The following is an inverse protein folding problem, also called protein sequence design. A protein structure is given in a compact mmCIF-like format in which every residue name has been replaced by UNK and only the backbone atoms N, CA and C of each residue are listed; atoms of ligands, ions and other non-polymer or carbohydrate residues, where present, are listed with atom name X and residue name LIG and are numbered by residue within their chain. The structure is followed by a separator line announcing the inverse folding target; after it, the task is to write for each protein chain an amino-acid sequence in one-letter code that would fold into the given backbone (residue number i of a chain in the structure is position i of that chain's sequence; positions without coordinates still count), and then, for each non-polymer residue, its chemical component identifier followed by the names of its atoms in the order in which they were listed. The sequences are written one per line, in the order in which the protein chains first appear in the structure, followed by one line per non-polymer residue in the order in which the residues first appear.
data_IF_254049480747
#
_entry.id   IF_254049480747
#
_cell.length_a   1.000
_cell.length_b   1.000
_cell.length_c   1.000
_cell.angle_alpha   90.00
_cell.angle_beta   90.00
_cell.angle_gamma   90.00
#
_symmetry.space_group_name_H-M   'P 1'
#
loop_
_entity.id
_entity.type
_entity.pdbx_description
1 polymer ?
#
# COMPACT_ATOMS: atom_id res chain seq x y z
N UNK A 1 15.86 6.06 -24.29
CA UNK A 1 16.89 5.03 -23.55
C UNK A 1 18.08 6.11 -23.10
N UNK A 2 18.84 5.91 -21.93
CA UNK A 2 19.47 6.53 -21.43
C UNK A 2 21.18 5.53 -22.26
N UNK A 3 22.21 5.80 -22.47
CA UNK A 3 23.70 5.47 -23.07
C UNK A 3 23.80 4.68 -22.18
N UNK A 4 24.18 3.32 -22.16
CA UNK A 4 24.43 1.97 -21.59
C UNK A 4 25.46 2.34 -20.71
N UNK A 5 26.40 3.23 -20.33
CA UNK A 5 27.16 3.85 -19.26
C UNK A 5 26.11 4.45 -18.53
N UNK A 6 25.62 5.56 -18.31
CA UNK A 6 24.70 5.67 -17.91
C UNK A 6 23.29 5.01 -16.80
N UNK A 7 23.47 4.21 -17.79
CA UNK A 7 22.06 2.71 -17.36
C UNK A 7 23.19 2.13 -16.43
N UNK A 8 24.24 1.64 -16.39
CA UNK A 8 25.04 0.95 -15.15
C UNK A 8 25.03 1.47 -14.30
N UNK A 9 25.41 2.94 -14.41
CA UNK A 9 25.51 4.10 -13.39
C UNK A 9 24.76 4.03 -12.36
N UNK A 10 23.07 4.15 -12.86
CA UNK A 10 22.18 4.24 -12.28
C UNK A 10 22.14 2.93 -11.55
N UNK A 11 22.27 1.62 -12.49
CA UNK A 11 21.95 0.16 -11.62
C UNK A 11 22.72 0.20 -10.46
N UNK A 12 24.00 0.43 -10.71
CA UNK A 12 24.84 0.36 -9.55
C UNK A 12 24.23 0.97 -8.24
N UNK A 13 24.04 2.69 -8.47
CA UNK A 13 24.25 3.50 -7.64
C UNK A 13 22.68 2.96 -6.55
N UNK A 14 21.60 2.72 -7.84
CA UNK A 14 20.31 1.75 -6.90
C UNK A 14 20.26 0.60 -7.68
N UNK A 15 20.68 -0.70 -6.89
CA UNK A 15 20.69 -1.92 -7.27
C UNK A 15 19.27 -2.53 -7.38
N UNK A 16 18.48 -2.00 -6.48
CA UNK A 16 16.85 -2.17 -6.95
C UNK A 16 15.46 -1.51 -7.07
N UNK A 17 14.45 -1.74 -7.21
CA UNK A 17 13.80 -0.78 -7.86
C UNK A 17 13.38 0.38 -6.13
N UNK A 18 12.99 2.12 -6.89
CA UNK A 18 13.29 2.62 -6.54
C UNK A 18 11.82 3.20 -5.43
N UNK A 19 10.85 2.37 -6.28
CA UNK A 19 9.56 2.06 -5.22
C UNK A 19 9.52 2.07 -3.57
N UNK A 20 8.98 2.23 -2.77
CA UNK A 20 8.82 1.93 -1.26
C UNK A 20 8.72 0.34 -1.05
N UNK A 21 10.15 -0.16 -0.29
CA UNK A 21 10.10 -1.41 -0.39
C UNK A 21 10.31 -2.57 -1.31
N UNK A 22 10.91 -1.67 -2.96
CA UNK A 22 10.85 -2.80 -4.05
C UNK A 22 11.82 -3.41 -3.78
N UNK A 23 11.81 -4.40 -4.08
CA UNK A 23 12.68 -5.87 -4.40
C UNK A 23 13.43 -6.53 -5.98
N UNK A 24 12.30 -5.94 -7.05
CA UNK A 24 12.93 -5.81 -8.30
C UNK A 24 14.44 -5.35 -8.44
N UNK A 25 15.20 -6.24 -8.98
CA UNK A 25 16.72 -5.87 -9.44
C UNK A 25 16.55 -4.85 -10.51
N UNK A 26 17.63 -3.52 -10.34
CA UNK A 26 17.29 -2.93 -11.06
C UNK A 26 17.68 -3.10 -12.78
N UNK A 27 17.98 -3.95 -12.63
CA UNK A 27 18.52 -4.77 -14.26
C UNK A 27 17.07 -5.20 -15.30
N UNK A 28 15.85 -4.97 -14.09
CA UNK A 28 15.04 -5.81 -14.78
C UNK A 28 13.80 -4.53 -14.82
N UNK A 29 14.45 -3.72 -14.71
CA UNK A 29 13.98 -1.88 -14.43
C UNK A 29 13.95 -1.15 -15.28
N UNK A 30 13.25 -0.56 -15.87
CA UNK A 30 13.20 1.04 -16.72
C UNK A 30 13.43 1.83 -15.74
N UNK A 31 14.76 2.77 -16.76
CA UNK A 31 15.25 3.64 -16.53
C UNK A 31 14.35 4.95 -16.59
N UNK A 32 13.32 5.38 -15.51
CA UNK A 32 12.77 5.86 -15.38
C UNK A 32 12.92 7.48 -14.88
N UNK A 33 12.41 8.15 -16.09
CA UNK A 33 13.05 10.03 -15.48
C UNK A 33 12.28 10.17 -14.07
N UNK A 34 12.48 10.94 -13.24
CA UNK A 34 11.67 11.04 -12.05
C UNK A 34 11.10 12.55 -12.37
N UNK A 35 11.35 13.22 -12.95
CA UNK A 35 10.70 14.22 -13.73
C UNK A 35 10.54 14.00 -15.24
N UNK A 36 9.02 14.25 -15.56
CA UNK A 36 8.81 13.62 -17.07
C UNK A 36 9.39 14.52 -17.95
N UNK A 37 10.27 13.97 -19.08
CA UNK A 37 10.36 14.22 -20.43
C UNK A 37 9.93 15.11 -21.23
N UNK A 38 10.38 16.47 -21.43
CA UNK A 38 9.67 17.33 -22.34
C UNK A 38 9.87 17.96 -23.47
N UNK A 39 10.09 17.70 -24.60
CA UNK A 39 10.28 17.87 -25.88
C UNK A 39 11.12 19.32 -26.24
N UNK A 40 12.05 19.34 -26.40
CA UNK A 40 12.76 20.73 -26.61
C UNK A 40 13.69 21.07 -26.04
N UNK A 41 13.71 20.56 -24.75
CA UNK A 41 14.63 20.18 -23.73
C UNK A 41 15.93 19.75 -23.28
N UNK A 42 17.39 20.06 -23.55
CA UNK A 42 18.52 19.64 -23.51
C UNK A 42 18.52 19.04 -21.96
N UNK A 43 19.30 17.57 -22.22
CA UNK A 43 20.29 17.48 -20.76
C UNK A 43 19.36 16.64 -19.63
N UNK A 44 17.91 16.25 -19.67
CA UNK A 44 16.90 15.71 -18.81
C UNK A 44 17.33 14.55 -18.98
N UNK A 45 18.19 13.76 -19.49
CA UNK A 45 18.38 12.34 -19.59
C UNK A 45 19.82 12.27 -18.65
N UNK A 46 19.61 12.07 -17.14
CA UNK A 46 20.60 12.27 -16.25
C UNK A 46 20.40 11.56 -15.13
N UNK A 47 21.68 11.51 -14.26
CA UNK A 47 21.52 10.18 -13.41
C UNK A 47 20.58 11.04 -11.95
N UNK A 48 20.79 12.51 -12.17
CA UNK A 48 20.00 13.56 -11.21
C UNK A 48 18.35 13.13 -11.57
N UNK A 49 17.94 12.46 -12.63
CA UNK A 49 15.96 12.16 -13.04
C UNK A 49 16.19 10.93 -13.88
N UNK A 50 16.89 10.10 -13.11
CA UNK A 50 16.92 8.67 -13.54
C UNK A 50 16.94 7.86 -12.10
N UNK A 51 15.62 7.01 -12.18
CA UNK A 51 15.65 6.05 -11.01
C UNK A 51 15.37 4.47 -11.78
N UNK A 52 15.61 3.50 -11.21
CA UNK A 52 15.61 1.80 -11.71
C UNK A 52 13.67 1.77 -11.23
N UNK A 53 13.01 1.64 -11.84
CA UNK A 53 11.07 1.55 -11.67
C UNK A 53 10.87 0.25 -12.37
N UNK A 54 10.01 -0.53 -11.73
CA UNK A 54 9.03 -2.03 -11.95
C UNK A 54 8.35 -1.31 -12.99
N UNK A 55 7.97 -2.04 -13.91
CA UNK A 55 6.52 -1.78 -14.78
C UNK A 55 5.46 -1.44 -13.82
N UNK A 56 5.30 -1.81 -12.75
CA UNK A 56 4.34 -1.75 -10.88
C UNK A 56 4.41 -0.23 -10.68
N UNK A 57 5.52 -0.10 -10.54
CA UNK A 57 5.93 1.11 -9.85
C UNK A 57 6.09 2.85 -10.52
N UNK A 58 6.45 2.47 -12.11
CA UNK A 58 5.80 3.31 -13.23
C UNK A 58 4.45 3.86 -13.10
N UNK A 59 3.76 2.50 -13.70
CA UNK A 59 2.41 3.27 -13.63
C UNK A 59 1.74 3.76 -12.34
N UNK A 60 1.99 3.20 -11.21
CA UNK A 60 1.52 4.05 -9.54
C UNK A 60 2.01 5.07 -9.84
N UNK A 61 3.22 5.55 -10.33
CA UNK A 61 3.87 7.01 -10.42
C UNK A 61 2.64 7.64 -11.17
N UNK A 62 2.78 7.29 -12.65
CA UNK A 62 2.16 7.90 -13.87
C UNK A 62 0.39 8.52 -13.63
N UNK A 63 -0.07 7.43 -13.25
CA UNK A 63 -1.06 7.12 -13.05
C UNK A 63 -2.22 7.23 -12.25
N UNK A 64 -1.20 6.43 -10.92
CA UNK A 64 -1.93 5.99 -9.46
C UNK A 64 -1.71 7.12 -8.51
N UNK A 65 -1.51 8.47 -8.94
CA UNK A 65 -1.56 9.23 -8.29
C UNK A 65 -0.29 9.41 -6.65
N UNK A 66 0.44 8.21 -7.10
CA UNK A 66 1.87 8.47 -6.21
C UNK A 66 2.98 9.72 -7.37
N UNK A 67 3.61 10.54 -5.93
CA UNK A 67 4.23 11.35 -6.60
C UNK A 67 6.07 11.03 -5.91
N UNK A 68 7.03 11.47 -7.03
CA UNK A 68 8.12 10.62 -6.62
C UNK A 68 9.15 12.20 -6.91
N UNK A 69 9.86 12.37 -6.49
CA UNK A 69 11.33 13.45 -6.04
C UNK A 69 12.55 12.80 -5.92
N UNK A 70 12.84 12.96 -6.91
CA UNK A 70 14.74 12.72 -6.46
C UNK A 70 15.14 13.46 -6.28
N UNK A 71 16.32 13.53 -4.84
CA UNK A 71 16.72 14.68 -3.86
C UNK A 71 18.28 14.49 -4.58
N UNK A 72 18.56 15.09 -5.40
CA UNK A 72 19.84 15.40 -5.98
C UNK A 72 20.38 14.19 -6.84
N UNK A 73 21.60 13.98 -7.11
CA UNK A 73 21.91 12.82 -7.86
C UNK A 73 22.32 12.08 -6.97
N UNK A 74 22.55 11.88 -5.54
CA UNK A 74 22.57 10.73 -4.59
C UNK A 74 21.75 9.52 -4.84
N UNK A 75 20.94 9.57 -5.53
CA UNK A 75 19.56 8.59 -5.60
C UNK A 75 18.94 8.16 -4.61
N UNK A 76 18.58 8.93 -3.76
CA UNK A 76 17.64 9.06 -2.61
C UNK A 76 16.23 9.73 -3.21
N UNK A 77 15.47 9.02 -3.16
CA UNK A 77 13.68 9.29 -3.20
C UNK A 77 12.78 9.47 -2.75
N UNK A 78 12.36 10.50 -2.71
CA UNK A 78 11.22 10.91 -2.10
C UNK A 78 9.90 10.33 -2.77
N UNK A 79 8.91 9.44 -1.78
CA UNK A 79 7.89 8.83 -2.33
C UNK A 79 7.01 9.76 -1.36
N UNK A 80 5.51 9.87 -2.22
CA UNK A 80 4.30 10.32 -1.56
C UNK A 80 3.18 9.68 -2.41
N UNK A 81 2.78 8.78 -1.28
CA UNK A 81 1.30 8.06 -1.54
C UNK A 81 0.24 8.90 -1.83
N UNK A 82 -1.10 8.73 -2.73
CA UNK A 82 -2.34 9.54 -2.70
C UNK A 82 -3.13 9.33 -1.04
N UNK A 83 -2.79 8.45 -0.22
CA UNK A 83 -3.35 8.32 0.71
C UNK A 83 -2.38 9.00 2.02
N UNK A 84 -1.19 9.83 1.53
CA UNK A 84 -0.44 10.68 2.63
C UNK A 84 0.66 10.29 3.39
N UNK A 85 0.86 8.58 3.08
CA UNK A 85 2.23 8.27 3.53
C UNK A 85 3.49 8.89 3.02
N UNK A 86 4.72 8.88 3.28
CA UNK A 86 5.75 9.49 2.58
C UNK A 86 6.53 8.64 2.77
N UNK A 87 7.33 7.83 2.05
CA UNK A 87 8.71 7.22 2.15
C UNK A 87 10.16 8.11 1.73
N UNK A 88 11.07 7.78 2.27
CA UNK A 88 12.55 8.14 1.95
C UNK A 88 13.28 6.37 1.33
N UNK A 89 13.51 6.41 0.18
CA UNK A 89 14.22 5.18 -0.59
C UNK A 89 15.28 5.89 -0.52
N UNK A 90 16.48 4.93 -0.37
CA UNK A 90 18.00 5.07 -0.43
C UNK A 90 18.71 3.78 -1.24
N UNK A 91 19.41 3.45 -1.80
CA UNK A 91 20.09 2.35 -1.91
C UNK A 91 20.46 1.30 -0.38
N UNK A 92 20.36 1.58 0.56
CA UNK A 92 20.23 0.98 1.80
C UNK A 92 18.69 0.94 2.28
N UNK A 93 17.98 0.85 1.53
CA UNK A 93 16.24 0.53 1.63
C UNK A 93 15.46 1.87 1.83
N UNK A 94 14.51 1.30 2.68
CA UNK A 94 12.93 2.07 2.58
C UNK A 94 12.75 2.36 4.22
N UNK A 95 13.00 4.31 4.25
CA UNK A 95 12.48 4.52 5.87
C UNK A 95 11.24 5.41 5.39
N UNK A 96 10.51 4.51 6.23
CA UNK A 96 8.91 5.70 5.94
C UNK A 96 8.70 6.73 7.02
N UNK A 97 8.14 7.78 6.36
CA UNK A 97 8.70 9.11 6.95
C UNK A 97 7.44 9.47 7.41
N UNK A 98 6.23 8.82 6.95
CA UNK A 98 4.91 9.93 7.49
C UNK A 98 4.38 8.92 7.12
N UNK A 99 3.55 8.90 8.25
CA UNK A 99 2.11 7.60 8.19
C UNK A 99 0.52 8.22 8.55
N UNK A 100 -0.08 9.02 8.06
CA UNK A 100 -1.40 9.56 7.51
C UNK A 100 -2.20 9.14 9.00
N UNK A 101 -2.86 9.93 9.86
CA UNK A 101 -3.55 9.52 10.85
C UNK A 101 -5.02 8.75 10.08
N UNK A 102 -5.26 7.91 10.94
CA UNK A 102 -6.51 7.08 10.70
C UNK A 102 -7.61 8.01 10.30
N UNK A 103 -8.37 7.80 9.51
CA UNK A 103 -9.70 8.38 9.84
C UNK A 103 -10.18 8.46 11.00
N UNK A 104 -10.82 9.88 11.34
CA UNK A 104 -11.97 9.75 12.51
C UNK A 104 -12.56 8.29 12.36
N UNK A 105 -12.80 7.78 13.32
CA UNK A 105 -13.55 6.87 13.76
C UNK A 105 -15.07 7.53 13.79
N UNK A 106 -15.84 6.48 12.83
CA UNK A 106 -16.87 7.26 12.48
C UNK A 106 -17.55 7.24 13.37
N UNK A 107 -18.52 8.10 14.13
CA UNK A 107 -19.10 8.99 15.01
C UNK A 107 -19.95 8.26 16.02
N UNK A 108 -20.87 7.19 14.87
CA UNK A 108 -21.05 6.28 15.63
C UNK A 108 -20.89 4.89 15.09
N UNK A 109 -20.38 4.28 15.54
CA UNK A 109 -19.95 2.67 15.40
C UNK A 109 -21.87 2.10 15.07
N UNK A 110 -22.08 2.20 13.99
CA UNK A 110 -23.54 0.88 13.73
C UNK A 110 -23.21 0.27 13.44
N UNK A 111 -22.18 -0.71 14.56
CA UNK A 111 -22.25 -2.23 14.75
C UNK A 111 -23.56 -2.02 15.86
N UNK A 112 -24.80 -2.67 16.01
CA UNK A 112 -25.38 -3.17 17.39
C UNK A 112 -24.46 -3.16 18.10
N UNK A 113 -24.68 -3.53 19.21
CA UNK A 113 -23.74 -3.59 20.52
C UNK A 113 -24.17 -5.14 20.79
N UNK A 114 -22.93 -6.17 20.96
CA UNK A 114 -22.88 -7.33 20.73
C UNK A 114 -24.17 -7.40 21.53
N UNK A 115 -24.67 -8.43 20.93
CA UNK A 115 -25.55 -9.29 21.92
C UNK A 115 -25.33 -9.41 23.49
N UNK A 116 -26.42 -8.92 24.33
CA UNK A 116 -26.06 -10.07 25.56
C UNK A 116 -25.68 -11.13 25.65
N UNK A 117 -24.48 -11.56 26.27
CA UNK A 117 -23.56 -12.80 26.64
C UNK A 117 -24.70 -13.81 26.98
N UNK A 118 -25.80 -13.34 27.57
CA UNK A 118 -27.33 -14.46 27.67
C UNK A 118 -28.32 -13.72 27.42
N UNK A 119 -29.08 -14.28 26.03
CA UNK A 119 -30.15 -14.28 25.71
C UNK A 119 -30.91 -14.47 27.29
N UNK A 120 -32.13 -13.50 27.70
CA UNK A 120 -33.04 -14.45 28.83
C UNK A 120 -33.38 -16.06 27.77
N UNK A 121 -33.45 -16.77 29.30
CA UNK A 121 -34.06 -17.61 28.59
C UNK A 121 -35.92 -17.87 28.10
N UNK A 122 -36.12 -18.11 27.22
CA UNK A 122 -37.65 -17.64 26.86
C UNK A 122 -38.65 -18.64 27.92
N UNK A 123 -39.43 -17.80 28.36
CA UNK A 123 -40.41 -18.39 29.27
C UNK A 123 -40.78 -19.74 29.10
N UNK A 124 -41.18 -20.78 29.98
CA UNK A 124 -41.47 -22.14 29.67
C UNK A 124 -42.65 -22.24 28.82
N UNK A 125 -43.42 -21.32 28.57
CA UNK A 125 -44.35 -21.72 27.89
C UNK A 125 -44.43 -20.88 26.61
N UNK A 126 -43.21 -20.59 26.14
CA UNK A 126 -42.82 -20.32 25.22
C UNK A 126 -42.69 -21.08 24.05
N UNK A 127 -43.70 -20.96 22.99
CA UNK A 127 -43.43 -21.80 21.66
C UNK A 127 -41.85 -21.56 21.13
N UNK A 128 -41.28 -20.81 21.48
CA UNK A 128 -39.82 -20.99 20.60
C UNK A 128 -38.83 -22.18 21.37
N UNK A 129 -39.82 -23.17 22.51
CA UNK A 129 -39.06 -24.36 22.35
C UNK A 129 -39.44 -25.44 21.46
N UNK A 130 -40.39 -25.03 20.58
CA UNK A 130 -40.88 -26.00 20.21
C UNK A 130 -40.08 -25.77 18.31
N UNK A 131 -39.62 -24.96 18.24
CA UNK A 131 -39.54 -24.27 16.91
C UNK A 131 -37.35 -24.31 16.43
N UNK A 132 -37.47 -24.81 15.28
CA UNK A 132 -36.42 -25.28 14.98
C UNK A 132 -35.45 -23.47 14.53
N UNK A 133 -34.35 -23.69 15.57
CA UNK A 133 -33.50 -22.04 15.45
C UNK A 133 -33.52 -21.29 14.26
N UNK A 134 -34.26 -19.87 14.26
CA UNK A 134 -34.50 -18.77 13.28
C UNK A 134 -33.17 -18.97 11.86
N UNK A 135 -33.71 -18.90 11.16
CA UNK A 135 -32.24 -19.22 10.03
C UNK A 135 -31.00 -18.09 10.06
N UNK A 136 -31.30 -17.13 10.87
CA UNK A 136 -30.60 -15.54 11.43
C UNK A 136 -29.55 -15.88 12.53
N UNK A 137 -30.35 -16.89 13.13
CA UNK A 137 -29.15 -17.23 14.70
C UNK A 137 -28.53 -18.31 14.06
N UNK A 138 -28.73 -19.39 13.59
CA UNK A 138 -27.93 -20.44 12.63
C UNK A 138 -26.66 -19.77 11.94
N UNK A 139 -26.99 -18.50 11.21
CA UNK A 139 -26.02 -17.97 10.42
C UNK A 139 -24.94 -16.75 11.31
N UNK A 140 -25.16 -16.59 12.63
CA UNK A 140 -24.48 -15.86 13.34
C UNK A 140 -24.12 -16.99 14.17
N UNK A 141 -24.53 -18.07 14.84
CA UNK A 141 -23.28 -19.49 15.13
C UNK A 141 -22.37 -19.49 14.32
N UNK A 142 -22.73 -19.57 12.52
CA UNK A 142 -21.48 -20.54 11.89
C UNK A 142 -20.52 -19.55 11.90
N UNK A 143 -20.63 -17.79 11.85
CA UNK A 143 -20.05 -16.90 11.57
C UNK A 143 -18.83 -17.05 12.77
N UNK A 144 -19.59 -16.97 13.94
CA UNK A 144 -18.72 -17.17 15.22
C UNK A 144 -18.06 -17.64 15.28
N UNK A 145 -17.86 -19.02 14.54
CA UNK A 145 -17.58 -20.42 14.65
C UNK A 145 -16.09 -20.47 13.34
N UNK A 146 -16.33 -19.44 12.37
CA UNK A 146 -15.41 -19.19 11.58
C UNK A 146 -13.87 -18.30 12.17
N UNK A 147 -14.48 -17.39 12.71
CA UNK A 147 -13.59 -16.36 13.10
C UNK A 147 -12.57 -16.69 14.23
N UNK A 148 -12.53 -17.54 14.75
CA UNK A 148 -11.56 -17.47 15.95
C UNK A 148 -9.82 -17.96 14.98
N UNK A 149 -9.02 -16.94 15.29
CA UNK A 149 -7.52 -17.28 14.81
C UNK A 149 -7.49 -18.91 15.32
N UNK A 150 -6.77 -19.99 14.62
CA UNK A 150 -6.18 -20.74 15.45
C UNK A 150 -4.73 -20.11 15.83
N UNK A 151 -4.49 -20.57 17.19
CA UNK A 151 -3.07 -20.39 17.78
C UNK A 151 -2.01 -21.10 17.65
#
# INVERSE_FOLDING_TARGET
DPPASMRLAMQIRNPFDVAPYGTRAARHCDADHTEPYRTGLLGQTRLGNLGPLSRRAHRAKTFGGWQLVQTGEDGIFHWRSPFGYEYLVTAYGTTRLRTPAPPPAPEERWWPPDPPEHLPDPPPDDPAWEQPPMPEVLAWTLAQATLRPVA
#
